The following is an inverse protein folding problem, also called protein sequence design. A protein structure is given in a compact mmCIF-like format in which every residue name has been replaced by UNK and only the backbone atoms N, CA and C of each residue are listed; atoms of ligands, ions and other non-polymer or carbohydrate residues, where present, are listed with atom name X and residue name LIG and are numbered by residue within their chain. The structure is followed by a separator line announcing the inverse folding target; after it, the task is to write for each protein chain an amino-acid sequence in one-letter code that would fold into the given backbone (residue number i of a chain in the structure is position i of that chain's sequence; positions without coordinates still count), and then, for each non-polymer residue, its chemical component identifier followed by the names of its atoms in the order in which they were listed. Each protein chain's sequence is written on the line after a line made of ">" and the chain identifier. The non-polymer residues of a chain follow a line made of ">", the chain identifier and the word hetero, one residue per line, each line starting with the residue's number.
data_IF_977686381436
#
_entry.id   IF_977686381436
#
_cell.length_a   1.000
_cell.length_b   1.000
_cell.length_c   1.000
_cell.angle_alpha   90.00
_cell.angle_beta   90.00
_cell.angle_gamma   90.00
#
_symmetry.space_group_name_H-M   'P 1'
#
loop_
_entity.id
_entity.type
_entity.pdbx_description
1 polymer ?
#
# COMPACT_ATOMS: atom_id res chain seq x y z
N UNK A 1 48.01 -4.92 -113.35
CA UNK A 1 48.71 -6.34 -113.15
C UNK A 1 48.57 -6.19 -111.42
N UNK A 2 48.53 -7.45 -111.17
CA UNK A 2 48.62 -7.74 -109.54
C UNK A 2 48.00 -7.83 -108.50
N UNK A 3 47.05 -8.76 -108.45
CA UNK A 3 46.06 -9.37 -107.13
C UNK A 3 47.14 -9.23 -106.00
N UNK A 4 46.70 -8.96 -104.63
CA UNK A 4 47.40 -10.20 -103.49
C UNK A 4 46.16 -10.20 -102.54
N UNK A 5 45.21 -11.28 -102.11
CA UNK A 5 44.39 -11.48 -101.21
C UNK A 5 45.52 -11.69 -99.73
N UNK A 6 44.99 -10.84 -98.99
CA UNK A 6 45.23 -11.55 -97.34
C UNK A 6 44.31 -10.93 -96.56
N UNK A 7 43.81 -12.65 -95.92
CA UNK A 7 43.15 -12.87 -94.80
C UNK A 7 43.98 -12.03 -93.41
N UNK A 8 43.03 -11.62 -92.48
CA UNK A 8 43.39 -12.44 -91.04
C UNK A 8 43.18 -11.69 -89.93
N UNK A 9 42.38 -11.92 -88.85
CA UNK A 9 42.52 -11.97 -87.52
C UNK A 9 41.33 -10.49 -87.28
N UNK A 10 40.63 -10.46 -87.50
CA UNK A 10 39.41 -10.15 -85.70
C UNK A 10 40.22 -10.47 -84.06
N UNK A 11 41.50 -9.79 -84.03
CA UNK A 11 41.79 -9.49 -82.62
C UNK A 11 40.54 -8.72 -82.02
N UNK A 12 39.89 -9.12 -81.28
CA UNK A 12 39.25 -8.44 -80.04
C UNK A 12 39.83 -8.87 -78.60
N UNK A 13 40.72 -7.81 -78.76
CA UNK A 13 41.83 -7.24 -77.29
C UNK A 13 40.43 -7.29 -76.45
N UNK A 14 40.10 -8.21 -75.81
CA UNK A 14 39.50 -7.95 -74.13
C UNK A 14 40.76 -7.52 -73.47
N UNK A 15 40.34 -6.21 -73.60
CA UNK A 15 41.32 -5.31 -72.03
C UNK A 15 40.38 -5.19 -71.25
N UNK A 16 40.51 -6.58 -70.22
CA UNK A 16 40.36 -6.76 -68.97
C UNK A 16 41.39 -5.22 -68.39
N UNK A 17 40.48 -4.05 -68.07
CA UNK A 17 41.19 -2.77 -67.19
C UNK A 17 40.44 -4.08 -66.03
N UNK A 18 41.98 -4.81 -64.85
CA UNK A 18 41.88 -4.81 -63.59
C UNK A 18 41.16 -3.44 -63.26
N UNK A 19 39.71 -3.23 -62.42
CA UNK A 19 39.53 -2.07 -61.65
C UNK A 19 40.37 -2.10 -60.68
N UNK A 20 40.69 -1.25 -60.30
CA UNK A 20 41.88 -0.57 -59.11
C UNK A 20 40.77 -0.26 -58.11
N UNK A 21 40.87 -1.13 -57.31
CA UNK A 21 40.23 -0.69 -55.79
C UNK A 21 41.80 0.10 -54.46
N UNK A 22 41.19 0.76 -53.82
CA UNK A 22 41.85 1.01 -52.27
C UNK A 22 41.17 0.81 -51.17
N UNK A 23 41.67 0.18 -50.37
CA UNK A 23 41.49 -0.61 -48.74
C UNK A 23 41.51 0.64 -47.65
N UNK A 24 39.88 0.62 -47.17
CA UNK A 24 39.55 1.17 -46.06
C UNK A 24 39.07 0.30 -44.92
N UNK A 25 39.45 0.58 -44.04
CA UNK A 25 38.85 0.33 -42.67
C UNK A 25 37.98 1.03 -42.38
N UNK A 26 36.31 0.22 -41.65
CA UNK A 26 35.15 1.24 -41.40
C UNK A 26 34.71 0.42 -39.78
N UNK A 27 34.32 1.53 -39.42
CA UNK A 27 33.17 0.99 -37.42
C UNK A 27 32.23 1.37 -37.79
N UNK A 28 31.02 0.56 -37.27
CA UNK A 28 29.87 0.78 -37.47
C UNK A 28 29.82 1.65 -35.93
N UNK A 29 30.12 1.38 -34.55
CA UNK A 29 29.70 1.77 -33.34
C UNK A 29 31.02 1.66 -32.69
N UNK A 30 30.75 2.77 -31.11
CA UNK A 30 31.71 2.94 -30.10
C UNK A 30 31.56 2.29 -29.25
N UNK A 31 32.28 2.19 -28.27
CA UNK A 31 31.62 1.76 -26.70
C UNK A 31 31.31 2.89 -25.98
N UNK A 32 31.21 4.63 -26.33
CA UNK A 32 30.67 5.40 -25.75
C UNK A 32 29.29 5.81 -26.56
N UNK A 33 28.95 5.53 -27.70
CA UNK A 33 27.87 5.83 -28.12
C UNK A 33 26.93 4.94 -28.89
N UNK A 34 27.44 3.51 -28.70
CA UNK A 34 26.68 2.61 -29.27
C UNK A 34 26.71 2.36 -31.10
N UNK A 35 25.89 1.69 -31.64
CA UNK A 35 25.81 2.12 -32.88
C UNK A 35 25.55 3.49 -33.44
N UNK A 36 26.27 4.09 -34.47
CA UNK A 36 26.25 5.09 -35.18
C UNK A 36 24.98 4.94 -36.36
N UNK A 37 24.34 6.35 -36.24
CA UNK A 37 22.83 6.72 -36.29
C UNK A 37 23.21 8.09 -37.06
N UNK A 38 22.23 8.63 -37.73
CA UNK A 38 21.98 10.19 -38.05
C UNK A 38 21.79 11.03 -37.16
N UNK A 39 21.38 10.70 -35.98
CA UNK A 39 21.27 11.79 -34.79
C UNK A 39 22.38 11.61 -34.08
N UNK A 40 23.18 10.83 -33.62
CA UNK A 40 24.76 10.74 -33.34
C UNK A 40 25.68 11.85 -34.12
N UNK A 41 25.65 10.87 -35.36
CA UNK A 41 27.02 11.72 -36.54
C UNK A 41 26.50 12.31 -36.46
N UNK A 42 24.88 13.36 -36.96
CA UNK A 42 24.61 14.91 -37.25
C UNK A 42 25.72 15.89 -35.87
N UNK A 43 25.47 15.34 -35.10
CA UNK A 43 25.55 16.26 -33.39
C UNK A 43 27.01 15.94 -33.15
N UNK A 44 27.81 15.03 -34.18
CA UNK A 44 29.84 15.01 -33.67
C UNK A 44 30.57 15.98 -34.36
N UNK A 45 31.07 16.80 -33.33
CA UNK A 45 32.17 17.61 -34.31
C UNK A 45 33.38 17.51 -35.27
N UNK A 46 33.15 18.09 -36.19
CA UNK A 46 34.32 17.72 -37.48
C UNK A 46 35.61 17.53 -37.46
N UNK A 47 36.04 17.57 -35.86
CA UNK A 47 37.53 17.60 -35.47
C UNK A 47 37.16 16.62 -34.39
N UNK A 48 36.38 15.57 -34.04
CA UNK A 48 36.13 15.00 -33.25
C UNK A 48 36.74 13.20 -33.74
N UNK A 49 38.04 12.88 -33.08
CA UNK A 49 38.70 11.89 -33.35
C UNK A 49 38.53 10.89 -32.48
N UNK A 50 37.94 9.33 -32.19
CA UNK A 50 38.01 8.41 -32.04
C UNK A 50 39.77 7.99 -31.91
N UNK A 51 39.59 7.18 -30.43
CA UNK A 51 40.59 5.90 -30.31
C UNK A 51 40.40 4.43 -31.01
N UNK A 52 41.10 3.82 -31.75
CA UNK A 52 41.29 2.71 -32.45
C UNK A 52 40.46 1.42 -31.48
N UNK A 53 41.22 1.88 -30.03
CA UNK A 53 40.72 0.42 -29.16
C UNK A 53 38.91 1.13 -28.78
N UNK A 54 38.23 2.12 -28.60
CA UNK A 54 36.90 2.26 -29.13
C UNK A 54 35.89 2.25 -29.70
N UNK A 55 36.38 1.93 -30.74
CA UNK A 55 35.41 1.67 -31.97
C UNK A 55 35.17 -0.24 -32.35
N UNK A 56 33.96 -0.06 -32.52
CA UNK A 56 33.40 -1.21 -32.67
C UNK A 56 33.13 -1.65 -33.97
N UNK A 57 32.62 -2.88 -34.46
CA UNK A 57 32.44 -3.53 -35.55
C UNK A 57 33.33 -3.02 -37.20
N UNK A 58 34.20 -3.60 -36.88
CA UNK A 58 34.84 -3.43 -38.16
C UNK A 58 35.21 -3.76 -39.46
N UNK A 59 35.03 -3.14 -40.34
CA UNK A 59 34.91 -4.07 -42.02
C UNK A 59 36.07 -2.91 -42.89
N UNK A 60 36.74 -4.41 -43.45
CA UNK A 60 37.89 -3.97 -44.27
C UNK A 60 37.00 -4.19 -45.89
N UNK A 61 37.25 -2.99 -46.35
CA UNK A 61 36.52 -2.67 -47.65
C UNK A 61 37.37 -2.30 -48.41
N UNK A 62 37.03 -2.59 -49.94
CA UNK A 62 37.95 -2.68 -50.77
C UNK A 62 36.97 -1.61 -51.83
N UNK A 63 37.29 -0.78 -52.01
CA UNK A 63 36.37 0.49 -52.82
C UNK A 63 37.35 0.69 -54.13
N UNK A 64 36.29 1.17 -55.25
CA UNK A 64 37.12 1.59 -56.69
C UNK A 64 37.67 3.01 -56.60
N UNK A 65 39.03 3.16 -56.82
CA UNK A 65 40.14 4.21 -57.10
C UNK A 65 39.10 5.76 -57.07
N UNK A 66 38.40 5.95 -57.94
CA UNK A 66 37.33 6.81 -57.78
C UNK A 66 36.90 7.75 -57.05
N UNK A 67 36.74 7.14 -55.71
CA UNK A 67 36.18 7.38 -54.94
C UNK A 67 37.15 8.03 -53.26
N UNK A 68 37.82 9.01 -53.35
CA UNK A 68 38.30 9.99 -52.26
C UNK A 68 37.60 9.67 -51.20
N UNK A 69 38.34 9.03 -50.36
CA UNK A 69 37.92 8.99 -49.16
C UNK A 69 38.90 9.67 -47.68
N UNK A 70 38.40 10.19 -46.89
CA UNK A 70 39.24 10.66 -45.61
C UNK A 70 39.32 10.51 -44.67
N UNK A 71 40.09 9.66 -43.85
CA UNK A 71 40.07 9.29 -42.67
C UNK A 71 39.52 10.45 -41.83
N UNK A 72 39.04 9.86 -40.71
CA UNK A 72 38.48 10.29 -39.49
C UNK A 72 37.39 11.00 -40.19
N UNK A 73 36.39 10.65 -40.71
CA UNK A 73 35.10 10.94 -41.26
C UNK A 73 34.02 10.19 -40.95
N UNK A 74 32.91 10.46 -40.86
CA UNK A 74 31.63 9.39 -41.31
C UNK A 74 31.39 9.03 -42.70
N UNK A 75 30.93 8.34 -43.26
CA UNK A 75 30.20 7.80 -44.15
C UNK A 75 28.68 7.26 -44.01
N UNK A 76 27.38 8.20 -44.88
CA UNK A 76 26.59 6.90 -45.08
C UNK A 76 26.64 6.37 -46.62
N UNK A 77 26.54 4.75 -46.34
CA UNK A 77 26.60 3.69 -47.55
C UNK A 77 26.25 2.39 -47.51
N UNK A 78 26.27 1.74 -48.32
CA UNK A 78 25.29 0.10 -48.29
C UNK A 78 26.58 -0.70 -48.60
N UNK A 79 26.68 -1.74 -47.97
CA UNK A 79 27.66 -2.55 -48.14
C UNK A 79 26.99 -3.72 -49.06
N UNK A 80 25.14 -3.76 -49.21
CA UNK A 80 24.49 -4.58 -50.31
C UNK A 80 23.65 -5.51 -48.97
N UNK A 81 23.63 -4.63 -47.76
CA UNK A 81 22.63 -5.24 -46.60
C UNK A 81 21.99 -3.70 -46.03
N UNK A 82 21.48 -2.59 -46.61
CA UNK A 82 21.04 -1.26 -46.09
C UNK A 82 22.11 -0.34 -45.87
N UNK A 83 21.44 0.72 -46.45
CA UNK A 83 22.27 1.93 -45.88
C UNK A 83 22.36 1.74 -44.36
N UNK A 84 23.69 2.63 -43.92
CA UNK A 84 24.22 2.71 -42.64
C UNK A 84 25.46 3.64 -42.25
N UNK A 85 25.64 4.07 -41.13
CA UNK A 85 26.19 5.10 -40.56
C UNK A 85 27.84 4.46 -40.51
N UNK A 86 29.22 4.74 -40.82
CA UNK A 86 30.24 3.91 -40.84
C UNK A 86 31.01 5.50 -40.49
N UNK A 87 31.95 5.03 -39.47
CA UNK A 87 33.16 5.82 -39.25
C UNK A 87 34.67 5.20 -40.07
N UNK A 88 35.21 6.64 -40.58
CA UNK A 88 36.46 5.45 -41.22
C UNK A 88 37.86 5.81 -40.99
N UNK A 89 38.50 4.75 -40.21
CA UNK A 89 39.61 5.23 -39.38
C UNK A 89 41.00 5.45 -40.42
N UNK A 90 41.12 3.88 -41.84
CA UNK A 90 42.16 4.44 -42.40
C UNK A 90 41.53 4.21 -43.86
N UNK A 91 42.28 4.59 -45.08
CA UNK A 91 42.03 4.53 -46.20
C UNK A 91 44.04 4.38 -46.84
N UNK A 92 44.02 3.58 -47.70
CA UNK A 92 45.16 2.77 -48.03
C UNK A 92 45.09 2.44 -49.64
N UNK A 93 46.32 2.76 -50.55
CA UNK A 93 46.34 2.49 -51.79
C UNK A 93 46.48 0.84 -52.26
N UNK A 94 45.87 0.40 -52.68
CA UNK A 94 45.72 -1.02 -52.84
C UNK A 94 44.58 -1.71 -52.17
N UNK A 95 44.94 -3.34 -52.34
CA UNK A 95 43.88 -3.89 -51.90
C UNK A 95 44.25 -4.73 -50.59
N UNK A 96 42.92 -4.76 -49.50
CA UNK A 96 43.57 -6.01 -48.77
C UNK A 96 42.96 -7.18 -49.29
N UNK A 97 43.61 -7.96 -48.45
CA UNK A 97 43.42 -9.79 -48.65
C UNK A 97 41.95 -10.35 -48.15
N UNK A 98 42.05 -9.81 -47.08
CA UNK A 98 40.89 -9.95 -46.28
C UNK A 98 39.58 -9.16 -46.15
N UNK A 99 38.94 -8.76 -47.45
CA UNK A 99 38.17 -7.98 -47.53
C UNK A 99 36.40 -8.46 -47.19
N UNK A 100 36.21 -8.06 -46.32
CA UNK A 100 34.49 -8.31 -45.91
C UNK A 100 33.86 -8.01 -47.02
N UNK A 101 34.04 -6.34 -47.78
CA UNK A 101 33.42 -6.16 -49.18
C UNK A 101 34.33 -5.55 -49.73
N UNK A 102 33.43 -5.73 -50.98
CA UNK A 102 33.89 -5.31 -52.64
C UNK A 102 33.07 -4.37 -53.00
N UNK A 103 33.37 -2.57 -53.12
CA UNK A 103 32.35 -1.77 -53.63
C UNK A 103 32.56 -1.32 -55.34
N UNK A 104 31.88 -1.72 -56.21
CA UNK A 104 32.61 -1.04 -58.07
C UNK A 104 31.56 -0.29 -58.35
N UNK A 105 31.82 0.78 -58.76
CA UNK A 105 31.11 2.20 -59.20
C UNK A 105 29.49 1.31 -60.10
N UNK A 106 28.46 2.01 -60.28
CA UNK A 106 27.76 3.05 -59.13
C UNK A 106 27.59 2.90 -57.94
N UNK A 107 28.28 3.12 -56.94
CA UNK A 107 28.26 2.60 -55.31
C UNK A 107 27.70 4.23 -54.82
N UNK A 108 26.52 4.08 -53.77
CA UNK A 108 26.28 5.95 -53.62
C UNK A 108 26.98 5.72 -51.95
N UNK A 109 28.24 6.51 -52.07
CA UNK A 109 29.18 6.79 -50.63
C UNK A 109 29.03 8.16 -50.92
N UNK A 110 28.25 8.94 -49.54
CA UNK A 110 28.05 10.19 -49.08
C UNK A 110 28.74 10.30 -47.77
N UNK A 111 30.15 11.02 -47.31
CA UNK A 111 30.38 11.69 -46.67
C UNK A 111 29.42 12.41 -45.44
N UNK A 112 29.13 12.31 -44.66
CA UNK A 112 28.57 12.81 -43.68
C UNK A 112 28.53 13.99 -43.17
N UNK A 113 27.77 15.14 -42.72
CA UNK A 113 28.11 16.53 -42.64
C UNK A 113 28.27 16.43 -41.27
N UNK A 114 28.94 16.84 -40.52
CA UNK A 114 29.21 17.54 -39.08
C UNK A 114 29.19 18.64 -38.27
N UNK A 115 29.27 18.69 -37.38
CA UNK A 115 28.69 20.04 -36.52
C UNK A 115 29.83 20.88 -36.52
N UNK A 116 29.56 21.88 -36.88
CA UNK A 116 30.48 23.68 -37.31
C UNK A 116 31.00 24.35 -36.23
N UNK A 117 29.97 23.90 -34.99
CA UNK A 117 29.92 24.87 -33.77
C UNK A 117 29.76 23.74 -32.64
N UNK A 118 30.69 24.38 -31.43
CA UNK A 118 31.03 23.38 -30.20
C UNK A 118 29.36 23.00 -29.84
N UNK A 119 29.53 22.49 -29.17
CA UNK A 119 28.02 21.29 -28.49
C UNK A 119 27.63 21.73 -27.35
N UNK A 120 26.77 22.43 -27.46
CA UNK A 120 25.34 23.04 -26.24
C UNK A 120 25.76 22.40 -25.19
N UNK A 121 26.23 22.69 -23.92
CA UNK A 121 26.35 21.76 -22.61
C UNK A 121 24.40 21.98 -22.20
N UNK A 122 23.74 21.45 -21.43
CA UNK A 122 22.71 21.90 -21.19
C UNK A 122 21.71 21.07 -20.54
N UNK A 123 21.18 20.72 -19.33
CA UNK A 123 20.32 20.02 -18.97
C UNK A 123 19.15 20.54 -18.57
N UNK A 124 17.74 19.18 -19.40
CA UNK A 124 16.50 19.70 -19.00
C UNK A 124 15.69 18.75 -18.42
N UNK A 125 13.90 18.42 -18.94
CA UNK A 125 13.20 17.58 -18.62
C UNK A 125 13.52 17.15 -17.18
N UNK A 126 13.93 17.82 -16.24
CA UNK A 126 13.53 17.32 -14.95
C UNK A 126 12.58 16.91 -14.11
N UNK A 127 12.84 15.87 -13.24
CA UNK A 127 11.23 15.40 -12.85
C UNK A 127 11.65 14.15 -11.93
N UNK A 128 10.81 14.61 -10.80
CA UNK A 128 11.15 13.43 -9.55
C UNK A 128 10.18 12.05 -9.38
N UNK A 129 11.01 11.05 -10.01
CA UNK A 129 10.59 9.71 -10.04
C UNK A 129 9.62 9.24 -8.31
N UNK A 130 9.23 9.86 -7.75
CA UNK A 130 8.80 9.33 -6.47
C UNK A 130 7.43 9.18 -6.30
N UNK A 131 6.73 8.13 -5.63
CA UNK A 131 5.45 7.85 -5.63
C UNK A 131 4.82 9.12 -5.04
N UNK A 132 3.30 9.69 -5.45
CA UNK A 132 2.87 10.79 -5.37
C UNK A 132 2.09 10.50 -3.61
N UNK A 133 1.94 11.55 -2.83
CA UNK A 133 1.31 11.84 -1.63
C UNK A 133 1.51 11.06 -0.74
N UNK A 134 2.77 10.92 -0.82
CA UNK A 134 3.78 10.35 0.21
C UNK A 134 4.72 11.17 1.05
N UNK A 135 5.28 11.14 2.36
CA UNK A 135 5.68 11.30 2.73
C UNK A 135 6.63 10.13 3.24
N UNK A 136 8.41 10.81 2.68
CA UNK A 136 9.29 10.46 2.54
C UNK A 136 10.30 11.05 3.80
N UNK A 137 10.47 9.70 4.67
CA UNK A 137 11.71 10.10 6.12
C UNK A 137 13.14 10.31 4.92
N UNK A 138 14.35 11.21 5.88
CA UNK A 138 15.56 10.97 6.01
C UNK A 138 15.92 9.89 5.45
N UNK A 139 17.10 9.49 4.84
CA UNK A 139 17.42 8.21 4.78
C UNK A 139 17.14 7.10 3.90
N UNK A 140 16.06 7.70 2.89
CA UNK A 140 15.41 6.97 2.36
C UNK A 140 15.65 7.26 0.75
N UNK A 141 15.49 6.32 0.01
CA UNK A 141 16.06 6.53 -1.84
C UNK A 141 15.23 7.56 -2.60
N UNK A 142 16.10 8.51 -3.28
CA UNK A 142 15.39 10.05 -3.55
C UNK A 142 15.74 9.44 -5.30
N UNK A 143 14.95 9.14 -6.46
CA UNK A 143 14.98 8.65 -7.79
C UNK A 143 14.20 9.85 -8.40
N UNK A 144 15.04 9.49 -9.56
CA UNK A 144 15.05 11.32 -10.34
C UNK A 144 15.07 10.92 -11.84
N UNK A 145 14.44 12.07 -12.63
CA UNK A 145 15.08 11.88 -14.21
C UNK A 145 15.46 13.37 -14.65
N UNK A 146 16.54 13.47 -15.41
CA UNK A 146 17.11 14.02 -16.34
C UNK A 146 17.33 14.28 -18.01
N UNK A 147 17.82 15.27 -18.85
CA UNK A 147 18.27 14.73 -20.22
C UNK A 147 19.06 16.04 -20.04
N UNK A 148 20.73 15.31 -20.45
CA UNK A 148 21.93 16.05 -20.64
C UNK A 148 22.19 16.32 -22.05
N UNK A 149 22.70 16.87 -22.58
CA UNK A 149 23.59 17.06 -23.94
C UNK A 149 24.90 17.97 -23.56
N UNK A 150 26.24 17.87 -24.36
CA UNK A 150 27.44 18.72 -24.05
C UNK A 150 28.25 17.71 -24.05
N UNK A 151 29.78 18.23 -24.49
CA UNK A 151 30.81 17.65 -24.21
C UNK A 151 31.43 18.45 -23.10
N UNK A 152 31.28 17.81 -21.89
CA UNK A 152 31.92 18.08 -20.51
C UNK A 152 33.67 17.38 -20.61
N UNK A 153 34.20 16.89 -21.68
CA UNK A 153 35.89 16.35 -21.00
C UNK A 153 36.93 17.61 -20.55
N UNK A 154 37.52 17.04 -20.31
CA UNK A 154 38.64 18.50 -19.84
C UNK A 154 38.49 18.89 -18.39
N UNK A 155 40.05 19.95 -18.48
CA UNK A 155 40.18 20.24 -17.32
C UNK A 155 39.95 21.99 -17.36
N UNK A 156 39.15 22.25 -16.18
CA UNK A 156 39.36 24.06 -15.82
C UNK A 156 39.92 24.02 -15.28
N UNK A 157 40.35 25.17 -15.66
CA UNK A 157 41.87 25.95 -15.34
C UNK A 157 42.20 25.97 -13.82
N UNK A 158 41.75 25.25 -12.72
CA UNK A 158 41.93 24.88 -11.63
C UNK A 158 42.08 23.78 -11.00
N UNK A 159 42.04 22.94 -12.28
CA UNK A 159 41.89 21.00 -12.24
C UNK A 159 40.65 20.53 -11.38
N UNK A 160 39.97 20.83 -11.38
CA UNK A 160 38.06 20.43 -10.92
C UNK A 160 37.71 20.23 -12.07
N UNK A 161 37.04 18.82 -11.56
CA UNK A 161 36.25 18.01 -13.37
C UNK A 161 35.31 17.48 -12.68
N UNK A 162 34.70 18.39 -11.95
CA UNK A 162 33.73 17.87 -11.37
C UNK A 162 31.89 18.36 -11.72
N UNK A 163 31.38 17.54 -12.14
CA UNK A 163 29.81 18.27 -12.06
C UNK A 163 29.37 17.56 -11.01
N UNK A 164 28.23 18.46 -10.51
CA UNK A 164 27.67 18.21 -9.45
C UNK A 164 26.14 18.74 -9.07
N UNK A 165 25.09 17.95 -9.54
CA UNK A 165 24.10 17.90 -9.08
C UNK A 165 23.63 17.85 -8.00
N UNK A 166 22.80 18.81 -7.26
CA UNK A 166 22.19 18.68 -6.29
C UNK A 166 20.76 18.98 -6.37
N UNK A 167 19.77 18.34 -5.30
CA UNK A 167 18.31 18.02 -5.85
C UNK A 167 18.31 19.07 -4.49
N UNK A 168 17.40 20.10 -4.30
CA UNK A 168 16.83 20.76 -3.41
C UNK A 168 14.85 20.35 -3.23
N UNK A 169 14.38 20.53 -1.57
CA UNK A 169 12.90 20.63 -1.60
C UNK A 169 12.35 22.08 -1.23
N UNK A 170 11.27 22.70 -2.27
CA UNK A 170 10.93 23.61 -1.41
C UNK A 170 11.53 25.41 -2.54
N UNK A 171 12.94 25.16 -2.29
CA UNK A 171 13.45 26.25 -2.06
C UNK A 171 15.19 25.64 -2.10
N UNK A 172 16.35 26.74 -3.35
CA UNK A 172 17.93 26.17 -3.29
C UNK A 172 18.33 26.67 -2.36
N UNK A 173 18.33 26.06 -1.32
CA UNK A 173 18.97 26.48 0.09
C UNK A 173 19.50 25.24 0.78
N UNK A 174 20.49 25.19 1.48
CA UNK A 174 21.42 23.98 2.01
C UNK A 174 20.68 23.17 3.26
N UNK A 175 19.57 23.96 3.89
CA UNK A 175 18.87 23.29 4.64
C UNK A 175 17.88 22.04 3.68
N UNK A 176 17.44 22.70 3.25
CA UNK A 176 16.78 21.74 1.61
C UNK A 176 17.25 21.14 0.54
N UNK A 177 18.37 20.74 1.14
CA UNK A 177 19.41 19.70 0.32
C UNK A 177 18.86 18.36 0.69
N UNK A 178 17.68 17.64 -0.28
CA UNK A 178 17.78 16.31 -0.74
C UNK A 178 18.97 15.76 -0.78
N UNK A 179 19.65 15.23 -1.70
CA UNK A 179 20.45 14.88 -2.37
C UNK A 179 21.20 15.61 -3.42
N UNK A 180 22.85 14.95 -3.19
CA UNK A 180 24.11 15.43 -3.95
C UNK A 180 24.96 14.49 -4.55
N UNK A 181 24.86 14.96 -5.93
CA UNK A 181 25.58 13.50 -6.62
C UNK A 181 27.00 14.44 -7.26
N UNK A 182 28.25 14.06 -6.93
CA UNK A 182 28.98 14.36 -7.69
C UNK A 182 30.15 13.28 -8.74
N UNK A 183 30.38 13.55 -9.75
CA UNK A 183 31.34 12.39 -10.90
C UNK A 183 32.30 13.61 -11.71
N UNK A 184 33.48 12.48 -12.10
CA UNK A 184 34.55 13.50 -12.28
C UNK A 184 34.08 13.43 -14.20
N UNK A 185 34.88 14.12 -14.85
CA UNK A 185 34.72 15.02 -15.87
C UNK A 185 34.97 14.36 -17.28
N UNK A 186 35.91 12.70 -16.42
CA UNK A 186 36.94 12.37 -17.77
C UNK A 186 36.96 11.92 -19.05
N UNK A 187 35.48 11.25 -18.64
CA UNK A 187 35.06 10.34 -20.52
C UNK A 187 33.55 11.10 -20.62
N UNK A 188 32.64 11.93 -20.17
CA UNK A 188 31.40 12.36 -20.23
C UNK A 188 31.03 13.37 -21.75
N UNK A 189 30.93 12.23 -22.35
CA UNK A 189 30.58 13.08 -23.86
C UNK A 189 28.98 12.72 -24.34
N UNK A 190 28.04 13.57 -24.40
CA UNK A 190 26.88 13.48 -24.82
C UNK A 190 26.41 14.45 -25.71
N UNK A 191 26.55 13.71 -27.05
CA UNK A 191 26.55 14.31 -28.47
C UNK A 191 24.17 15.13 -28.52
N UNK A 192 24.05 14.09 -28.14
CA UNK A 192 22.61 13.72 -27.77
C UNK A 192 22.28 14.25 -27.01
N UNK A 193 20.73 14.77 -26.74
CA UNK A 193 20.02 14.75 -25.39
C UNK A 193 19.82 13.31 -24.81
N UNK A 194 20.56 12.68 -23.64
CA UNK A 194 20.50 11.60 -23.01
C UNK A 194 19.80 11.67 -21.91
N UNK A 195 18.71 10.93 -22.03
CA UNK A 195 18.11 10.67 -20.37
C UNK A 195 19.04 10.11 -19.63
N UNK A 196 19.18 10.60 -18.22
CA UNK A 196 19.47 9.80 -17.32
C UNK A 196 18.65 9.61 -15.81
N UNK A 197 18.67 8.20 -15.64
CA UNK A 197 17.51 8.09 -14.63
C UNK A 197 18.53 7.50 -12.91
N UNK A 198 19.38 8.76 -12.57
CA UNK A 198 19.75 8.65 -11.13
C UNK A 198 18.67 7.97 -9.90
N UNK A 199 19.77 7.66 -9.30
CA UNK A 199 19.20 8.05 -7.60
C UNK A 199 20.01 8.07 -6.38
N UNK A 200 20.00 8.62 -5.23
CA UNK A 200 20.61 9.36 -4.14
C UNK A 200 20.29 9.22 -2.66
N UNK A 201 21.10 8.87 -2.11
CA UNK A 201 19.65 8.66 -0.55
C UNK A 201 19.67 10.40 0.25
N UNK A 202 18.33 10.33 0.63
CA UNK A 202 17.91 12.02 0.86
C UNK A 202 18.45 11.94 2.41
N UNK A 203 18.91 13.34 3.00
CA UNK A 203 19.47 14.12 3.53
C UNK A 203 18.25 14.55 4.77
N UNK A 204 17.25 14.86 4.09
CA UNK A 204 16.08 15.57 4.97
C UNK A 204 14.90 14.58 4.69
N UNK A 205 13.82 14.75 5.51
CA UNK A 205 12.50 14.35 5.49
C UNK A 205 11.60 15.64 4.35
N UNK A 206 10.79 14.63 3.37
CA UNK A 206 10.07 15.55 2.18
C UNK A 206 9.02 14.60 1.94
N UNK A 207 7.92 15.32 1.11
CA UNK A 207 6.83 15.01 0.69
C UNK A 207 6.51 15.58 -0.51
N UNK A 208 5.75 14.64 -1.12
CA UNK A 208 5.42 14.75 -2.47
C UNK A 208 3.89 15.16 -2.49
N UNK A 209 3.22 16.06 -1.55
CA UNK A 209 1.88 16.60 -1.78
C UNK A 209 2.05 17.22 -3.00
N UNK A 210 0.37 17.59 -3.27
CA UNK A 210 0.59 18.84 -4.72
C UNK A 210 1.21 20.15 -4.91
N UNK A 211 1.87 20.65 -5.31
CA UNK A 211 2.49 21.72 -5.96
C UNK A 211 3.53 22.11 -5.16
N UNK A 212 4.28 21.00 -3.96
CA UNK A 212 5.67 20.24 -3.69
C UNK A 212 6.46 20.96 -5.37
N UNK A 213 8.00 21.62 -4.48
CA UNK A 213 8.45 21.95 -5.90
C UNK A 213 9.87 21.57 -5.16
N UNK A 214 10.12 20.80 -6.30
CA UNK A 214 11.88 20.50 -6.37
C UNK A 214 12.59 21.18 -7.40
N UNK A 215 13.72 21.14 -6.54
CA UNK A 215 14.89 21.92 -7.83
C UNK A 215 15.75 21.20 -7.88
N UNK A 216 17.07 21.52 -9.26
CA UNK A 216 17.67 20.71 -9.46
C UNK A 216 18.72 21.33 -9.92
N UNK A 217 19.95 21.60 -8.99
CA UNK A 217 20.83 22.87 -9.45
C UNK A 217 22.19 21.76 -10.10
N UNK A 218 22.45 22.07 -11.00
CA UNK A 218 23.60 21.39 -12.05
C UNK A 218 24.44 22.49 -12.41
N UNK A 219 26.07 22.32 -11.58
CA UNK A 219 26.84 22.95 -11.70
C UNK A 219 28.13 21.81 -12.58
N UNK A 220 28.61 22.97 -13.35
CA UNK A 220 29.66 22.55 -13.79
C UNK A 220 30.85 23.80 -14.53
N UNK A 221 31.97 23.31 -13.89
CA UNK A 221 33.17 24.65 -14.96
C UNK A 221 33.05 26.08 -14.14
N UNK A 222 32.10 25.88 -13.42
CA UNK A 222 31.91 27.43 -12.75
C UNK A 222 30.75 27.91 -13.12
N UNK A 223 29.92 27.04 -13.81
CA UNK A 223 28.62 27.33 -14.59
C UNK A 223 27.45 26.92 -13.69
N UNK A 224 26.28 27.64 -13.53
CA UNK A 224 25.18 26.88 -13.01
C UNK A 224 24.12 26.86 -13.63
N UNK A 225 23.24 25.61 -13.84
CA UNK A 225 21.96 25.82 -14.00
C UNK A 225 20.77 25.24 -12.90
N UNK A 226 19.57 26.11 -13.11
CA UNK A 226 18.45 25.26 -11.99
C UNK A 226 17.07 24.88 -12.90
N UNK A 227 16.90 23.76 -12.95
CA UNK A 227 15.15 23.35 -12.96
C UNK A 227 14.59 23.14 -12.37
N UNK A 228 13.17 23.03 -12.16
CA UNK A 228 12.08 23.23 -11.44
C UNK A 228 11.55 21.85 -11.99
N UNK A 229 11.09 21.26 -10.83
CA UNK A 229 9.78 19.97 -11.08
C UNK A 229 8.58 20.52 -10.18
N UNK A 230 7.32 21.05 -10.31
CA UNK A 230 5.92 20.40 -9.45
C UNK A 230 5.15 19.80 -9.62
N UNK A 231 4.98 18.97 -8.68
CA UNK A 231 4.45 18.35 -8.20
C UNK A 231 2.81 18.18 -8.65
N UNK A 232 2.49 17.36 -9.71
CA UNK A 232 0.95 17.77 -10.11
C UNK A 232 0.17 17.58 -9.07
N UNK A 233 -1.43 17.96 -9.35
CA UNK A 233 -2.67 17.58 -8.77
C UNK A 233 -3.07 16.30 -9.73
N UNK A 234 -3.42 15.12 -8.98
CA UNK A 234 -4.24 13.93 -9.71
C UNK A 234 -5.68 14.28 -9.33
N UNK A 235 -6.17 15.09 -10.78
CA UNK A 235 -7.40 15.85 -10.54
C UNK A 235 -8.39 14.65 -10.62
N UNK A 236 -7.82 13.33 -10.92
CA UNK A 236 -9.11 11.87 -10.85
C UNK A 236 -9.40 11.74 -9.77
N UNK A 237 -10.58 10.77 -9.41
CA UNK A 237 -11.52 10.29 -8.52
C UNK A 237 -11.81 9.03 -9.06
N UNK A 238 -11.26 7.87 -8.18
CA UNK A 238 -11.05 6.72 -8.27
C UNK A 238 -12.51 5.88 -8.28
N UNK A 239 -12.58 5.95 -7.21
CA UNK A 239 -13.97 5.31 -6.47
C UNK A 239 -15.12 5.60 -6.92
N UNK A 240 -15.26 7.40 -7.45
CA UNK A 240 -16.11 8.17 -7.65
C UNK A 240 -17.33 8.61 -6.84
N UNK A 241 -17.19 9.05 -5.84
CA UNK A 241 -17.50 9.30 -4.86
C UNK A 241 -17.73 11.08 -4.36
N UNK A 242 -16.81 11.97 -5.81
CA UNK A 242 -17.00 12.92 -5.77
C UNK A 242 -16.04 14.08 -5.03
N UNK A 243 -14.84 13.34 -4.10
CA UNK A 243 -13.68 13.47 -3.83
C UNK A 243 -12.71 13.12 -4.72
N UNK A 244 -11.66 13.98 -5.52
CA UNK A 244 -10.58 13.94 -6.49
C UNK A 244 -9.15 13.04 -5.36
N UNK A 245 -8.80 12.16 -5.73
CA UNK A 245 -7.97 11.65 -4.81
C UNK A 245 -6.35 12.33 -4.36
N UNK A 246 -6.53 13.49 -4.73
CA UNK A 246 -5.10 14.10 -4.01
C UNK A 246 -6.16 14.95 -2.84
N UNK A 247 -7.55 15.06 -2.66
CA UNK A 247 -8.30 15.20 -1.14
C UNK A 247 -8.88 14.23 -0.10
N UNK A 248 -8.40 13.04 -1.14
CA UNK A 248 -9.37 11.24 -0.54
C UNK A 248 -8.43 10.75 0.27
N UNK A 249 -8.34 10.39 0.89
CA UNK A 249 -7.56 9.73 1.91
C UNK A 249 -7.82 8.22 2.04
N UNK A 250 -8.73 7.46 1.87
CA UNK A 250 -9.14 6.17 0.93
C UNK A 250 -9.50 6.49 -0.44
N UNK A 251 -8.30 6.58 -1.68
CA UNK A 251 -8.76 7.13 -3.24
C UNK A 251 -9.34 5.39 -3.65
N UNK A 252 -9.48 4.02 -3.27
CA UNK A 252 -10.17 3.08 -3.68
C UNK A 252 -11.17 2.94 -3.30
N UNK A 253 -12.00 3.80 -2.23
CA UNK A 253 -13.02 3.03 -1.70
C UNK A 253 -14.36 4.36 -0.91
N UNK A 254 -14.91 4.21 -1.40
CA UNK A 254 -15.79 5.53 -1.62
C UNK A 254 -16.54 5.92 -0.46
N UNK A 255 -16.30 7.23 0.31
CA UNK A 255 -16.59 8.00 1.05
C UNK A 255 -17.67 9.46 1.25
N UNK A 256 -17.81 9.52 1.75
CA UNK A 256 -18.51 10.93 2.13
C UNK A 256 -17.76 11.87 2.09
N UNK A 257 -17.22 13.27 1.37
CA UNK A 257 -16.42 14.44 1.66
C UNK A 257 -16.39 14.94 2.92
N UNK A 258 -17.56 14.61 3.94
CA UNK A 258 -17.19 15.06 5.12
C UNK A 258 -16.35 14.30 5.80
N UNK A 259 -15.88 13.46 5.41
CA UNK A 259 -14.71 11.90 6.00
C UNK A 259 -13.58 11.98 5.37
N UNK A 260 -13.55 12.78 4.16
CA UNK A 260 -12.31 13.00 3.26
C UNK A 260 -12.14 11.74 2.65
N UNK A 261 -13.62 11.55 1.47
CA UNK A 261 -13.67 10.61 0.92
C UNK A 261 -13.29 8.64 1.85
N UNK A 262 -13.22 9.03 2.78
CA UNK A 262 -12.85 7.45 3.50
C UNK A 262 -14.31 6.85 3.74
N UNK A 263 -14.84 5.23 3.82
CA UNK A 263 -16.16 5.06 4.38
C UNK A 263 -16.42 5.45 5.48
N UNK A 264 -17.86 5.39 5.86
CA UNK A 264 -17.55 5.95 7.49
C UNK A 264 -18.16 4.15 7.82
N UNK A 265 -17.58 3.17 8.36
CA UNK A 265 -17.77 2.07 8.86
C UNK A 265 -19.14 2.08 10.07
N UNK A 266 -19.58 0.75 9.94
CA UNK A 266 -20.94 0.33 10.87
C UNK A 266 -20.09 -0.28 12.22
N UNK A 267 -20.88 0.08 13.35
CA UNK A 267 -20.87 -1.00 14.67
C UNK A 267 -21.00 -2.50 14.39
N UNK A 268 -20.80 -3.38 14.70
CA UNK A 268 -20.39 -5.33 14.95
C UNK A 268 -20.50 -5.59 15.91
N UNK A 269 -22.04 -6.14 16.73
CA UNK A 269 -22.25 -6.59 17.87
C UNK A 269 -22.31 -8.40 18.02
N UNK A 270 -20.90 -8.66 18.60
CA UNK A 270 -20.86 -10.16 19.05
C UNK A 270 -21.41 -10.56 20.69
N UNK A 271 -22.45 -11.09 20.92
CA UNK A 271 -22.32 -11.90 22.00
C UNK A 271 -21.36 -12.47 22.23
N UNK A 272 -20.21 -12.42 23.45
CA UNK A 272 -19.55 -13.20 23.61
C UNK A 272 -19.45 -14.45 24.85
N UNK A 273 -20.30 -13.96 25.70
CA UNK A 273 -20.84 -14.88 26.50
C UNK A 273 -22.16 -14.60 27.07
N UNK A 274 -23.38 -15.56 27.86
CA UNK A 274 -24.29 -15.39 28.97
C UNK A 274 -23.70 -15.93 30.26
N UNK A 275 -23.98 -15.10 31.29
CA UNK A 275 -23.88 -15.75 32.73
C UNK A 275 -25.24 -15.52 33.70
N UNK A 276 -25.64 -16.42 34.77
CA UNK A 276 -26.30 -16.62 34.87
C UNK A 276 -25.66 -16.61 36.99
N UNK A 277 -26.00 -15.65 37.49
CA UNK A 277 -25.89 -15.76 38.71
C UNK A 277 -27.08 -16.02 39.66
N UNK A 278 -27.15 -17.05 40.53
CA UNK A 278 -28.52 -17.29 41.34
C UNK A 278 -27.61 -17.58 42.59
N UNK A 279 -27.51 -16.91 43.75
CA UNK A 279 -27.85 -17.07 45.20
C UNK A 279 -26.22 -17.04 45.04
N UNK A 280 -25.17 -16.07 44.42
CA UNK A 280 -23.98 -16.36 44.81
C UNK A 280 -23.23 -17.25 43.91
N UNK A 281 -23.51 -18.08 43.40
CA UNK A 281 -23.39 -18.85 42.45
C UNK A 281 -23.78 -19.21 41.34
N UNK A 282 -22.47 -18.39 40.53
CA UNK A 282 -22.54 -18.03 38.58
C UNK A 282 -22.35 -19.61 38.20
N UNK A 283 -22.96 -19.14 36.71
CA UNK A 283 -22.87 -20.49 35.65
C UNK A 283 -22.66 -19.59 34.50
N UNK A 284 -21.36 -19.64 33.49
CA UNK A 284 -21.83 -18.63 32.39
C UNK A 284 -21.29 -19.89 31.10
N UNK A 285 -21.08 -19.25 30.75
CA UNK A 285 -20.64 -19.93 28.82
C UNK A 285 -19.40 -20.07 28.34
N UNK A 286 -18.25 -19.55 29.08
CA UNK A 286 -16.97 -18.86 28.89
C UNK A 286 -16.16 -20.84 29.69
N UNK A 287 -16.83 -21.17 30.20
CA UNK A 287 -16.47 -22.41 31.40
C UNK A 287 -16.97 -23.40 30.47
N UNK A 288 -17.51 -23.57 29.55
CA UNK A 288 -18.61 -24.52 28.05
C UNK A 288 -19.36 -25.78 29.45
N UNK A 289 -20.14 -24.50 30.22
CA UNK A 289 -20.77 -25.32 31.73
C UNK A 289 -22.38 -24.84 30.91
N UNK A 290 -23.12 -25.61 31.30
CA UNK A 290 -25.04 -25.13 31.39
C UNK A 290 -24.99 -24.18 32.29
N UNK A 291 -25.75 -23.13 31.54
CA UNK A 291 -26.31 -22.40 32.34
C UNK A 291 -27.75 -22.90 33.51
N UNK A 292 -27.27 -22.49 34.63
CA UNK A 292 -28.53 -23.18 35.54
C UNK A 292 -29.37 -22.02 36.40
N UNK A 293 -31.07 -22.46 35.91
CA UNK A 293 -31.80 -21.96 36.76
C UNK A 293 -31.68 -22.64 38.35
N UNK A 294 -32.24 -21.62 39.24
CA UNK A 294 -32.59 -22.24 40.55
C UNK A 294 -33.81 -21.95 41.08
N UNK A 295 -34.58 -22.65 41.87
CA UNK A 295 -36.26 -22.08 42.06
C UNK A 295 -35.47 -21.57 43.35
N UNK A 296 -36.45 -21.09 43.54
CA UNK A 296 -37.39 -19.90 44.65
C UNK A 296 -36.09 -18.66 44.82
N UNK A 297 -35.28 -18.21 44.49
CA UNK A 297 -34.48 -17.17 44.57
C UNK A 297 -34.58 -16.06 43.39
N UNK A 298 -33.60 -14.79 43.38
CA UNK A 298 -32.99 -13.91 42.39
C UNK A 298 -32.05 -14.26 41.85
N UNK A 299 -32.40 -14.09 40.70
CA UNK A 299 -30.96 -14.47 39.26
C UNK A 299 -31.10 -12.93 38.65
N UNK A 300 -29.91 -13.33 38.34
CA UNK A 300 -29.21 -11.81 37.51
C UNK A 300 -28.28 -12.84 36.47
N UNK A 301 -28.82 -12.13 35.62
CA UNK A 301 -28.84 -12.85 33.84
C UNK A 301 -27.89 -11.44 33.34
N UNK A 302 -26.57 -11.99 32.63
CA UNK A 302 -25.85 -10.86 32.24
C UNK A 302 -25.60 -11.64 30.44
N UNK A 303 -25.18 -10.33 29.58
CA UNK A 303 -24.57 -10.99 28.64
C UNK A 303 -23.20 -10.25 28.38
N UNK A 304 -21.96 -10.34 27.72
CA UNK A 304 -20.96 -10.02 27.76
C UNK A 304 -21.13 -9.35 25.78
N UNK A 305 -21.31 -8.28 25.34
CA UNK A 305 -21.15 -7.67 23.77
C UNK A 305 -20.26 -7.13 23.35
N UNK A 306 -19.45 -7.67 22.60
CA UNK A 306 -18.59 -6.84 22.02
C UNK A 306 -18.65 -6.23 20.81
N UNK A 307 -18.08 -5.22 20.71
CA UNK A 307 -18.21 -4.56 19.23
C UNK A 307 -16.82 -4.97 18.67
N UNK A 308 -16.69 -6.01 17.66
CA UNK A 308 -16.14 -6.01 16.59
C UNK A 308 -16.35 -4.94 15.30
N UNK A 309 -17.15 -4.00 15.31
CA UNK A 309 -17.13 -3.30 14.15
C UNK A 309 -15.94 -1.73 14.21
N UNK A 310 -15.96 -1.08 12.84
CA UNK A 310 -14.85 0.04 12.77
C UNK A 310 -15.52 1.39 13.68
N UNK A 311 -16.60 1.42 13.48
CA UNK A 311 -17.32 2.72 14.86
C UNK A 311 -17.82 2.53 15.84
N UNK A 312 -17.74 3.10 16.94
CA UNK A 312 -19.08 2.81 18.46
C UNK A 312 -20.52 3.48 18.08
N UNK A 313 -21.16 2.10 18.67
CA UNK A 313 -22.68 2.33 18.46
C UNK A 313 -23.08 1.90 19.64
N UNK A 314 -24.48 2.13 19.96
CA UNK A 314 -25.13 1.77 21.26
C UNK A 314 -26.47 1.13 21.01
N UNK A 315 -26.21 -0.08 21.96
CA UNK A 315 -27.64 -0.61 22.11
C UNK A 315 -28.63 -0.17 23.40
N UNK A 316 -29.86 -0.49 22.57
CA UNK A 316 -30.77 0.44 23.48
C UNK A 316 -31.76 -0.93 24.09
N UNK A 317 -31.38 -1.98 23.23
CA UNK A 317 -32.65 -3.45 23.60
C UNK A 317 -31.77 -4.71 24.03
N UNK A 318 -31.87 -5.41 24.00
CA UNK A 318 -31.46 -6.44 24.93
C UNK A 318 -32.50 -7.44 25.22
N UNK A 319 -32.30 -8.94 24.19
CA UNK A 319 -33.25 -9.39 24.29
C UNK A 319 -32.78 -11.01 25.53
N UNK A 320 -33.37 -11.10 26.98
CA UNK A 320 -32.95 -12.19 27.41
C UNK A 320 -34.09 -13.14 27.43
N UNK A 321 -34.34 -14.42 26.56
CA UNK A 321 -35.47 -15.04 26.79
C UNK A 321 -35.13 -16.73 27.06
N UNK A 322 -36.14 -16.89 28.18
CA UNK A 322 -35.91 -18.27 28.28
C UNK A 322 -37.15 -19.72 27.42
N UNK A 323 -36.58 -20.50 26.60
CA UNK A 323 -37.25 -21.32 25.89
C UNK A 323 -36.96 -22.80 26.15
N UNK A 324 -38.16 -23.92 25.63
CA UNK A 324 -38.08 -25.16 25.59
C UNK A 324 -37.47 -25.56 23.88
N UNK A 325 -37.04 -24.84 23.12
CA UNK A 325 -36.55 -24.76 22.35
C UNK A 325 -35.05 -24.24 22.02
N UNK A 326 -34.05 -24.61 20.85
CA UNK A 326 -32.76 -24.02 20.77
C UNK A 326 -33.61 -23.04 19.63
N UNK A 327 -34.33 -23.18 18.58
CA UNK A 327 -34.96 -22.42 17.45
C UNK A 327 -36.35 -22.23 17.98
N UNK A 328 -35.79 -20.29 18.44
CA UNK A 328 -36.76 -19.96 18.51
C UNK A 328 -38.23 -19.86 17.87
N UNK A 329 -38.36 -19.75 16.77
CA UNK A 329 -39.47 -19.92 15.49
C UNK A 329 -40.00 -20.88 16.29
N UNK A 330 -39.49 -22.33 16.77
CA UNK A 330 -40.04 -23.63 17.18
C UNK A 330 -40.20 -23.93 18.26
N UNK A 331 -40.11 -22.81 18.94
CA UNK A 331 -40.47 -22.86 20.90
C UNK A 331 -41.66 -22.73 21.03
N UNK A 332 -42.26 -23.74 21.80
CA UNK A 332 -43.66 -23.38 21.96
C UNK A 332 -44.28 -23.09 23.71
N UNK A 333 -42.63 -22.95 24.29
CA UNK A 333 -42.58 -21.98 25.36
C UNK A 333 -41.95 -21.02 25.71
N UNK A 334 -41.98 -19.78 25.51
CA UNK A 334 -41.30 -18.20 25.14
C UNK A 334 -41.86 -17.61 26.17
N UNK A 335 -40.23 -17.35 27.30
CA UNK A 335 -40.55 -16.36 28.43
C UNK A 335 -39.25 -15.23 28.43
N UNK A 336 -39.78 -14.26 28.30
CA UNK A 336 -39.03 -12.95 27.97
C UNK A 336 -38.91 -12.67 29.20
N UNK A 337 -37.36 -12.62 29.85
CA UNK A 337 -36.87 -11.59 31.11
C UNK A 337 -36.93 -10.47 31.08
N UNK A 338 -37.07 -9.56 32.29
CA UNK A 338 -37.08 -8.41 32.04
C UNK A 338 -36.00 -7.44 31.26
N UNK A 339 -35.92 -6.69 30.66
CA UNK A 339 -35.28 -6.23 29.54
C UNK A 339 -34.11 -5.68 30.72
N UNK A 340 -32.68 -5.37 30.26
CA UNK A 340 -32.00 -4.76 30.94
C UNK A 340 -32.14 -3.02 30.79
N UNK A 341 -31.86 -2.38 32.07
CA UNK A 341 -32.72 -1.03 31.93
C UNK A 341 -31.29 -0.27 32.12
N UNK A 342 -30.56 -0.11 30.57
CA UNK A 342 -29.44 1.07 30.34
C UNK A 342 -29.24 0.67 28.76
N UNK A 343 -29.17 2.06 27.75
CA UNK A 343 -28.73 2.09 26.80
C UNK A 343 -26.94 1.72 27.01
N UNK A 344 -26.21 0.86 26.25
CA UNK A 344 -24.95 0.84 26.46
C UNK A 344 -24.29 0.89 25.09
N UNK A 345 -23.61 2.18 25.01
CA UNK A 345 -22.36 2.46 24.23
C UNK A 345 -21.19 1.62 23.87
N UNK A 346 -20.90 1.17 22.68
CA UNK A 346 -19.58 -0.02 22.90
C UNK A 346 -18.85 0.73 21.72
N UNK A 347 -17.71 1.08 22.24
CA UNK A 347 -16.25 1.13 20.99
C UNK A 347 -15.87 0.31 20.01
N UNK A 348 -14.87 0.47 19.27
CA UNK A 348 -14.21 -0.52 18.61
C UNK A 348 -13.31 -1.48 19.10
N UNK A 349 -13.68 -2.59 19.36
CA UNK A 349 -12.97 -3.85 20.33
C UNK A 349 -13.05 -3.59 21.78
N UNK A 350 -14.18 -2.84 22.30
CA UNK A 350 -14.50 -2.80 23.63
C UNK A 350 -15.30 -4.02 23.90
N UNK A 351 -15.76 -5.04 24.96
CA UNK A 351 -16.64 -5.74 25.44
C UNK A 351 -17.27 -5.11 26.79
N UNK A 352 -18.94 -5.13 26.73
CA UNK A 352 -19.47 -4.90 27.64
C UNK A 352 -20.27 -5.60 28.32
N UNK A 353 -20.77 -5.45 29.55
CA UNK A 353 -21.93 -6.63 30.57
C UNK A 353 -23.09 -5.73 29.90
N UNK A 354 -24.26 -6.23 29.93
CA UNK A 354 -25.24 -5.64 30.38
C UNK A 354 -26.15 -7.14 31.08
N UNK A 355 -26.88 -6.81 32.27
CA UNK A 355 -27.60 -7.63 33.37
C UNK A 355 -29.18 -7.48 33.25
N UNK A 356 -29.94 -8.33 33.62
CA UNK A 356 -31.38 -8.42 33.79
C UNK A 356 -31.15 -9.16 34.93
N UNK A 357 -32.18 -8.66 36.63
CA UNK A 357 -32.56 -9.12 37.56
C UNK A 357 -34.05 -9.62 37.62
N UNK A 358 -34.51 -10.93 37.94
CA UNK A 358 -35.64 -11.24 38.23
C UNK A 358 -35.78 -12.54 39.51
N UNK A 359 -36.79 -12.38 40.04
CA UNK A 359 -37.22 -13.85 41.20
C UNK A 359 -37.77 -14.62 40.45
N UNK A 360 -37.33 -15.89 40.56
CA UNK A 360 -37.80 -16.72 39.77
C UNK A 360 -38.28 -18.05 40.80
N UNK A 361 -39.58 -18.51 40.87
CA UNK A 361 -39.79 -19.78 41.69
C UNK A 361 -39.99 -20.29 41.49
N UNK A 362 -40.50 -21.56 41.71
CA UNK A 362 -40.87 -22.78 41.14
C UNK A 362 -41.27 -22.85 39.55
N UNK A 363 -41.68 -22.08 39.05
CA UNK A 363 -42.45 -21.62 37.97
C UNK A 363 -41.90 -20.19 37.36
N UNK A 364 -41.98 -19.70 36.22
CA UNK A 364 -41.72 -18.90 35.78
C UNK A 364 -42.54 -18.64 34.40
N UNK A 365 -43.69 -17.68 34.50
CA UNK A 365 -44.48 -17.02 34.05
C UNK A 365 -45.47 -17.76 33.53
N UNK A 366 -45.81 -18.85 34.17
CA UNK A 366 -46.73 -20.14 34.29
C UNK A 366 -46.13 -21.24 34.31
N UNK A 367 -45.10 -21.28 33.56
CA UNK A 367 -44.52 -22.42 32.75
C UNK A 367 -43.79 -22.90 34.24
N UNK A 368 -43.29 -24.39 34.43
CA UNK A 368 -42.40 -24.83 35.46
C UNK A 368 -40.46 -24.93 34.94
N UNK A 369 -40.13 -24.64 35.71
CA UNK A 369 -38.42 -24.57 35.41
C UNK A 369 -37.87 -25.47 34.74
N UNK A 370 -38.43 -27.17 35.26
CA UNK A 370 -37.76 -28.13 34.47
C UNK A 370 -38.11 -27.95 32.94
N UNK A 371 -39.16 -26.91 32.57
CA UNK A 371 -39.53 -26.91 30.66
C UNK A 371 -38.89 -26.21 29.80
N UNK A 372 -37.74 -25.72 30.54
CA UNK A 372 -36.70 -24.73 30.33
C UNK A 372 -35.76 -24.93 29.76
N UNK A 373 -35.13 -25.40 29.06
CA UNK A 373 -34.07 -25.82 28.05
C UNK A 373 -32.85 -25.01 27.56
N UNK A 374 -33.51 -23.88 27.14
CA UNK A 374 -32.43 -22.78 26.28
C UNK A 374 -32.65 -21.55 26.81
N UNK A 375 -31.86 -20.83 27.06
CA UNK A 375 -31.34 -18.91 27.12
C UNK A 375 -31.34 -18.75 26.05
N UNK A 376 -31.56 -17.68 25.20
CA UNK A 376 -31.49 -16.90 24.47
C UNK A 376 -31.12 -15.81 24.75
N UNK A 377 -30.52 -14.79 24.06
CA UNK A 377 -29.79 -13.74 24.02
C UNK A 377 -29.43 -12.74 22.63
N UNK A 378 -30.28 -11.98 22.20
CA UNK A 378 -30.63 -11.23 21.48
C UNK A 378 -30.06 -9.58 21.86
N UNK A 379 -28.49 -9.28 21.28
CA UNK A 379 -28.35 -7.95 20.99
C UNK A 379 -29.30 -7.25 19.91
N UNK A 380 -29.39 -5.96 20.40
CA UNK A 380 -30.03 -5.04 19.07
C UNK A 380 -31.23 -5.75 19.13
N UNK A 381 -32.29 -6.48 19.92
CA UNK A 381 -33.45 -6.88 19.69
C UNK A 381 -34.20 -5.85 18.75
N UNK A 382 -34.66 -4.87 18.72
CA UNK A 382 -35.23 -4.27 17.74
C UNK A 382 -34.61 -3.68 16.57
N UNK A 383 -33.75 -4.11 16.25
CA UNK A 383 -32.92 -3.89 14.96
C UNK A 383 -32.70 -2.03 15.16
N UNK A 384 -32.38 -1.21 15.76
CA UNK A 384 -31.94 0.17 15.71
C UNK A 384 -30.63 0.48 15.55
N UNK A 385 -29.71 -0.16 15.35
CA UNK A 385 -28.37 0.52 15.16
C UNK A 385 -28.29 -0.51 13.74
N UNK A 386 -28.09 -0.03 12.98
CA UNK A 386 -27.29 -0.81 11.76
C UNK A 386 -25.83 -0.91 11.89
N UNK A 387 -25.73 -2.60 11.65
CA UNK A 387 -24.50 -3.01 11.80
C UNK A 387 -23.71 -3.60 10.52
N UNK A 388 -22.19 -3.89 10.58
CA UNK A 388 -21.74 -4.28 9.09
C UNK A 388 -21.87 -5.70 8.91
N UNK A 389 -23.05 -6.44 9.90
CA UNK A 389 -23.29 -8.13 9.68
C UNK A 389 -24.27 -8.11 11.10
N UNK A 390 -26.12 -7.83 10.23
CA UNK A 390 -27.27 -8.35 10.99
C UNK A 390 -27.34 -10.08 11.61
N UNK A 391 -26.18 -10.65 11.40
CA UNK A 391 -26.45 -12.04 11.63
C UNK A 391 -25.85 -12.59 12.76
N UNK A 392 -25.16 -11.75 13.20
CA UNK A 392 -24.34 -12.52 14.19
C UNK A 392 -24.32 -11.56 15.83
N UNK A 393 -25.57 -10.69 16.02
CA UNK A 393 -26.16 -10.12 17.42
C UNK A 393 -27.12 -11.42 18.51
N UNK A 394 -26.96 -12.55 17.99
CA UNK A 394 -27.61 -13.39 18.43
C UNK A 394 -26.90 -14.97 18.78
N UNK A 395 -27.51 -15.25 19.85
CA UNK A 395 -26.79 -16.64 20.56
C UNK A 395 -27.95 -17.26 21.45
N UNK A 396 -27.35 -18.33 21.77
CA UNK A 396 -28.24 -19.11 22.70
C UNK A 396 -27.70 -20.21 23.72
N UNK A 397 -27.62 -20.51 24.86
CA UNK A 397 -27.16 -21.46 25.76
C UNK A 397 -27.87 -22.46 26.34
N UNK A 398 -27.65 -23.28 26.82
CA UNK A 398 -28.56 -24.75 27.60
C UNK A 398 -28.41 -24.29 28.75
N UNK A 399 -29.81 -24.60 29.37
CA UNK A 399 -29.80 -24.24 30.80
C UNK A 399 -30.85 -25.44 31.47
N UNK A 400 -30.03 -25.90 32.71
CA UNK A 400 -30.89 -26.53 33.40
C UNK A 400 -31.31 -25.71 34.52
N UNK A 401 -32.51 -26.80 34.68
CA UNK A 401 -33.18 -26.29 36.70
C UNK A 401 -32.59 -27.10 37.61
N UNK A 402 -32.19 -26.34 38.85
CA UNK A 402 -32.07 -27.38 40.09
C UNK A 402 -32.91 -27.05 41.11
N UNK A 403 -33.38 -28.13 41.64
CA UNK A 403 -34.06 -27.89 43.29
C UNK A 403 -32.86 -27.18 44.27
N UNK A 404 -31.60 -27.58 43.88
CA UNK A 404 -30.61 -26.85 44.92
C UNK A 404 -30.75 -25.60 45.23
N UNK A 405 -31.59 -25.07 46.16
CA UNK A 405 -31.30 -23.81 46.91
C UNK A 405 -29.98 -23.57 47.77
N UNK A 406 -29.55 -22.11 47.12
CA UNK A 406 -28.33 -21.64 48.05
C UNK A 406 -28.70 -21.57 49.56
N UNK A 407 -28.31 -21.78 50.49
CA UNK A 407 -28.91 -22.03 51.64
C UNK A 407 -29.11 -20.22 51.73
N UNK A 408 -30.30 -19.93 52.29
CA UNK A 408 -29.87 -17.78 52.59
C UNK A 408 -30.06 -17.69 54.70
N UNK A 409 -28.67 -17.07 54.27
CA UNK A 409 -28.68 -16.77 55.71
C UNK A 409 -30.00 -15.99 56.31
N UNK A 410 -30.51 -16.27 57.25
CA UNK A 410 -31.51 -15.39 57.66
C UNK A 410 -31.10 -14.83 59.05
N UNK A 411 -30.84 -13.22 59.24
CA UNK A 411 -30.67 -12.71 60.72
C UNK A 411 -31.53 -11.84 61.35
N UNK A 412 -31.70 -12.04 62.63
CA UNK A 412 -33.20 -11.63 62.87
C UNK A 412 -32.62 -10.85 64.23
N UNK A 413 -33.12 -9.60 64.41
CA UNK A 413 -33.08 -8.31 65.54
C UNK A 413 -33.95 -7.69 65.93
N UNK A 414 -33.53 -7.28 67.19
CA UNK A 414 -34.71 -6.85 67.96
C UNK A 414 -34.65 -5.49 67.49
N UNK A 415 -35.70 -4.51 68.81
CA UNK A 415 -35.59 -3.44 68.50
C UNK A 415 -34.24 -2.65 69.37
N UNK A 416 -33.95 -2.84 69.77
CA UNK A 416 -32.73 -2.80 70.09
C UNK A 416 -31.01 -2.66 69.19
N UNK A 417 -31.58 -3.76 68.37
CA UNK A 417 -30.33 -3.75 67.61
C UNK A 417 -29.71 -5.36 67.83
N UNK A 418 -30.26 -5.96 69.14
CA UNK A 418 -29.58 -7.11 69.45
C UNK A 418 -29.78 -8.38 68.59
N UNK A 419 -28.78 -9.50 68.07
CA UNK A 419 -29.17 -10.36 67.33
C UNK A 419 -29.68 -11.45 68.14
N UNK A 420 -31.37 -11.79 67.75
CA UNK A 420 -32.45 -12.82 67.96
C UNK A 420 -32.03 -14.02 67.51
N UNK A 421 -32.02 -14.12 66.24
CA UNK A 421 -31.67 -15.43 65.85
C UNK A 421 -30.56 -14.83 64.38
N UNK A 422 -29.90 -16.23 64.51
CA UNK A 422 -29.09 -16.40 62.92
C UNK A 422 -29.32 -17.66 62.99
N UNK A 423 -29.61 -17.75 61.32
CA UNK A 423 -29.98 -19.53 60.92
C UNK A 423 -29.78 -19.15 59.61
N UNK A 424 -29.92 -20.31 58.43
CA UNK A 424 -29.57 -20.59 57.11
C UNK A 424 -31.04 -21.08 56.91
N UNK A 425 -31.83 -20.94 55.92
CA UNK A 425 -33.26 -21.32 55.14
C UNK A 425 -33.19 -21.29 54.04
N UNK A 426 -33.55 -22.45 53.57
CA UNK A 426 -33.72 -22.80 52.50
C UNK A 426 -35.16 -22.84 51.64
N UNK A 427 -35.98 -22.11 51.97
CA UNK A 427 -37.17 -21.97 51.64
C UNK A 427 -38.11 -20.71 52.54
N UNK A 428 -39.35 -20.79 51.49
CA UNK A 428 -39.94 -19.47 52.61
C UNK A 428 -40.75 -19.94 53.47
N UNK A 429 -41.19 -21.44 53.75
CA UNK A 429 -42.07 -21.96 54.58
C UNK A 429 -41.37 -22.33 55.82
N UNK A 430 -39.58 -22.70 55.66
CA UNK A 430 -38.35 -22.19 56.82
C UNK A 430 -38.53 -21.37 57.58
N UNK A 431 -38.68 -19.84 56.67
CA UNK A 431 -38.42 -18.62 56.76
C UNK A 431 -39.85 -18.37 57.96
N UNK A 432 -40.91 -18.73 57.17
CA UNK A 432 -41.96 -18.94 57.74
C UNK A 432 -42.20 -19.38 59.29
N UNK A 433 -41.46 -20.53 59.34
CA UNK A 433 -41.53 -21.62 60.50
C UNK A 433 -40.17 -20.66 61.84
N UNK A 434 -39.37 -20.10 60.75
CA UNK A 434 -38.71 -19.63 61.66
C UNK A 434 -39.40 -18.03 62.27
N UNK A 435 -40.08 -17.20 61.67
CA UNK A 435 -40.77 -16.29 62.00
C UNK A 435 -41.59 -16.51 63.03
N UNK A 436 -42.49 -17.49 62.43
CA UNK A 436 -43.83 -17.98 63.25
C UNK A 436 -42.89 -18.50 64.91
N UNK A 437 -41.82 -18.82 64.84
CA UNK A 437 -41.18 -19.23 66.46
C UNK A 437 -41.10 -18.32 67.66
N UNK A 438 -40.89 -17.02 66.87
CA UNK A 438 -40.46 -15.72 67.62
C UNK A 438 -41.41 -15.59 68.58
N UNK A 439 -41.76 -14.69 69.79
CA UNK A 439 -42.25 -14.26 70.62
C UNK A 439 -42.83 -13.21 70.11
N UNK A 440 -43.83 -12.26 70.48
CA UNK A 440 -44.99 -11.10 70.11
C UNK A 440 -43.75 -10.33 70.35
N UNK A 441 -43.78 -9.36 69.19
CA UNK A 441 -42.59 -7.97 68.86
C UNK A 441 -42.42 -7.57 67.83
N UNK A 442 -41.34 -6.42 67.71
CA UNK A 442 -40.89 -6.17 66.77
C UNK A 442 -39.77 -6.46 66.04
N UNK A 443 -39.17 -6.79 65.35
CA UNK A 443 -38.01 -7.74 64.42
C UNK A 443 -37.94 -6.67 63.43
N UNK A 444 -36.30 -6.56 63.48
CA UNK A 444 -35.73 -6.77 61.62
C UNK A 444 -35.15 -7.94 61.42
N UNK A 445 -35.18 -8.34 59.88
CA UNK A 445 -35.05 -9.19 59.29
C UNK A 445 -34.35 -9.12 58.10
N UNK A 446 -32.59 -9.29 58.48
CA UNK A 446 -31.66 -9.56 57.67
C UNK A 446 -31.72 -10.47 56.60
N UNK A 447 -32.17 -11.03 55.35
CA UNK A 447 -31.62 -11.99 54.39
C UNK A 447 -30.78 -11.83 53.64
N UNK A 448 -29.11 -12.10 53.51
CA UNK A 448 -28.68 -11.75 52.84
C UNK A 448 -28.50 -10.25 52.04
N UNK A 449 -28.26 -9.61 52.98
CA UNK A 449 -28.38 -7.73 53.52
C UNK A 449 -29.50 -7.32 52.78
N UNK A 450 -30.19 -8.12 52.57
CA UNK A 450 -32.07 -7.32 52.65
C UNK A 450 -32.62 -7.06 53.60
N UNK A 451 -32.62 -6.41 53.91
CA UNK A 451 -33.34 -5.31 54.79
C UNK A 451 -35.21 -5.55 54.94
N UNK A 452 -35.84 -6.18 55.98
CA UNK A 452 -36.96 -6.11 56.37
C UNK A 452 -37.61 -5.71 57.71
N UNK A 453 -39.12 -5.26 57.77
CA UNK A 453 -39.34 -5.17 59.29
C UNK A 453 -40.57 -6.36 59.79
N UNK A 454 -40.89 -6.72 60.59
CA UNK A 454 -42.58 -7.10 60.56
C UNK A 454 -42.73 -7.06 62.15
N UNK A 455 -43.77 -6.95 62.21
CA UNK A 455 -44.47 -6.97 63.43
C UNK A 455 -45.08 -8.25 63.94
N UNK A 456 -44.79 -9.23 64.80
CA UNK A 456 -45.44 -10.55 65.01
C UNK A 456 -46.11 -10.55 66.08
N UNK A 457 -47.19 -10.47 65.90
CA UNK A 457 -48.88 -10.92 66.95
C UNK A 457 -49.03 -12.09 66.96
N UNK A 458 -49.46 -12.66 68.39
CA UNK A 458 -49.83 -14.65 68.40
C UNK A 458 -51.32 -14.50 67.36
#
# INVERSE_FOLDING_TARGET
>A
MKKKLFLLACLLSLQVFSQSYNSHVFYSSSKALGDFNKEIVENIPCEETFDFQDLIGRFYVNIQNSIPLEPNKFYFLDFGQGFNYYYLTSSRVGEHSDEDYRLSLPHSIAQVSCRSTPLPKQIKSFKVNQAHYKNFSRNTTFEYEYEIQGDYRGKNNNGNNDITISIYYNSVNQSNLITKTVWEMDEEFFPVLTKREPWGTSFIDYDTDPERKFYLKFEYAGNSEVLTYTVPRDTRDFDGDGVQNWQDNCPNEAGPSSNNGCPIGNPDFVIVSISIDAGGLTTNTDDDSSLTLRENQDHKFCVNIKNTGSVTGTINNTALILTNNSDLSKASIVSNLPYPNSSLTISPNQTREMCSETYITDTYLGNNLTNFYYLHAIADYDNNTSESNEDNNQVYASVNSSSSKTPTQLTIYDVNGNKVKETTINNKTEETDVIKSLPEGFYFIDKDGKKSKIYKKN
#
